data_IF_514222179017
#
_entry.id   IF_514222179017
#
_cell.length_a   1.000
_cell.length_b   1.000
_cell.length_c   1.000
_cell.angle_alpha   90.00
_cell.angle_beta   90.00
_cell.angle_gamma   90.00
#
_symmetry.space_group_name_H-M   'P 1'
#
loop_
_entity.id
_entity.type
_entity.pdbx_description
1 polymer ?
#
# COMPACT_ATOMS: atom_id res chain seq x y z
N UNK A 1 -45.20 21.25 2.72
CA UNK A 1 -44.25 22.08 2.32
C UNK A 1 -43.20 21.59 3.43
N UNK A 2 -42.50 20.55 3.21
CA UNK A 2 -41.10 19.78 3.23
C UNK A 2 -40.11 20.12 4.21
N UNK A 3 -40.23 20.99 5.47
CA UNK A 3 -38.77 21.18 6.21
C UNK A 3 -37.81 20.01 6.54
N UNK A 4 -37.87 18.76 5.21
CA UNK A 4 -36.73 17.61 5.75
C UNK A 4 -35.54 17.77 4.46
N UNK A 5 -35.26 18.80 4.38
CA UNK A 5 -34.31 18.45 3.17
C UNK A 5 -32.94 19.65 3.88
N UNK A 6 -32.87 19.62 4.99
CA UNK A 6 -31.01 20.23 4.71
C UNK A 6 -30.28 19.44 6.52
N UNK A 7 -29.95 18.37 6.62
CA UNK A 7 -28.49 17.95 7.43
C UNK A 7 -27.81 18.08 5.72
N UNK A 8 -27.55 18.94 5.67
CA UNK A 8 -26.00 19.06 5.19
C UNK A 8 -25.19 18.37 5.88
N UNK A 9 -24.77 17.37 4.65
CA UNK A 9 -23.48 15.91 5.26
C UNK A 9 -22.55 16.55 5.79
N UNK A 10 -22.41 17.31 7.11
CA UNK A 10 -21.19 17.30 7.50
C UNK A 10 -20.46 16.61 7.52
N UNK A 11 -19.21 16.61 7.01
CA UNK A 11 -18.10 15.61 6.18
C UNK A 11 -17.37 14.71 7.35
N UNK A 12 -17.79 13.57 8.00
CA UNK A 12 -17.64 12.52 8.92
C UNK A 12 -16.04 12.62 8.97
N UNK A 13 -15.58 13.16 10.11
CA UNK A 13 -14.29 13.28 10.54
C UNK A 13 -13.82 12.17 11.79
N UNK A 14 -12.51 11.26 10.94
CA UNK A 14 -12.45 9.58 11.55
C UNK A 14 -11.59 10.22 13.25
N UNK A 15 -11.38 11.73 13.00
CA UNK A 15 -10.71 12.38 14.74
C UNK A 15 -9.31 11.71 14.54
N UNK A 16 -8.81 11.81 13.27
CA UNK A 16 -6.90 11.16 13.15
C UNK A 16 -5.83 12.01 14.12
N UNK A 17 -6.73 12.89 14.27
CA UNK A 17 -5.68 14.46 14.93
C UNK A 17 -5.03 14.06 16.72
N UNK A 18 -6.24 12.96 17.13
CA UNK A 18 -5.77 12.20 18.10
C UNK A 18 -4.28 11.23 18.84
N UNK A 19 -4.43 11.01 17.52
CA UNK A 19 -3.24 10.19 17.18
C UNK A 19 -2.07 11.16 16.86
N UNK A 20 -0.36 10.64 17.40
CA UNK A 20 0.75 11.16 17.07
C UNK A 20 0.70 10.80 15.93
N UNK A 21 1.31 12.02 14.86
CA UNK A 21 1.36 11.90 13.63
C UNK A 21 2.60 13.00 13.23
N UNK A 22 3.34 12.64 12.06
CA UNK A 22 4.56 13.73 11.66
C UNK A 22 4.01 13.47 10.14
N UNK A 23 4.17 15.03 9.59
CA UNK A 23 3.81 15.41 7.91
C UNK A 23 4.67 15.06 7.04
N UNK A 24 4.32 13.80 6.40
CA UNK A 24 5.60 13.00 5.33
C UNK A 24 4.91 12.87 4.22
N UNK A 25 3.36 13.27 3.97
CA UNK A 25 3.37 12.70 2.44
C UNK A 25 2.77 14.23 2.57
N UNK A 26 2.71 14.18 0.60
CA UNK A 26 2.07 15.37 -0.15
C UNK A 26 0.31 15.13 -0.27
N UNK A 27 -0.53 15.73 0.25
CA UNK A 27 -1.85 15.75 0.17
C UNK A 27 -2.41 16.59 0.35
N UNK A 28 -3.97 16.61 -0.22
CA UNK A 28 -4.44 15.10 -0.64
C UNK A 28 -3.47 14.82 -2.47
N UNK A 29 -3.23 13.16 -2.89
CA UNK A 29 -2.99 12.87 -3.49
C UNK A 29 -3.82 13.03 -4.57
N UNK A 30 -3.50 13.06 -5.89
CA UNK A 30 -4.96 13.01 -6.98
C UNK A 30 -5.26 11.97 -7.31
N UNK A 31 -6.58 12.52 -7.61
CA UNK A 31 -7.49 10.87 -8.27
C UNK A 31 -7.98 11.79 -9.60
N UNK A 32 -7.32 10.70 -10.57
CA UNK A 32 -7.58 11.42 -12.06
C UNK A 32 -8.18 10.18 -12.90
N UNK A 33 -8.95 10.62 -13.60
CA UNK A 33 -9.67 9.54 -15.01
C UNK A 33 -8.72 9.03 -15.72
N UNK A 34 -8.33 7.52 -16.02
CA UNK A 34 -7.94 6.89 -16.84
C UNK A 34 -9.12 6.47 -17.97
N UNK A 35 -8.88 7.67 -18.85
CA UNK A 35 -9.76 8.03 -20.15
C UNK A 35 -9.53 6.95 -20.79
N UNK A 36 -8.14 6.82 -21.50
CA UNK A 36 -7.87 5.64 -22.42
C UNK A 36 -7.57 4.06 -22.37
N UNK A 37 -7.25 4.22 -20.87
CA UNK A 37 -7.83 2.76 -19.99
C UNK A 37 -9.31 2.11 -20.23
N UNK A 38 -10.17 3.44 -20.14
CA UNK A 38 -11.22 2.95 -20.12
C UNK A 38 -11.66 2.48 -21.40
N UNK A 39 -11.68 3.81 -22.07
CA UNK A 39 -11.89 2.99 -23.49
C UNK A 39 -11.54 1.82 -24.67
N UNK A 40 -10.12 1.48 -23.84
CA UNK A 40 -9.53 0.33 -24.33
C UNK A 40 -10.39 -0.66 -23.46
N UNK A 41 -11.13 -1.05 -22.63
CA UNK A 41 -11.36 -2.20 -21.71
C UNK A 41 -13.00 -2.49 -22.60
N UNK A 42 -13.31 -1.21 -23.04
CA UNK A 42 -15.15 -0.84 -22.87
C UNK A 42 -15.62 -1.30 -22.42
N UNK A 43 -15.56 -1.08 -20.85
CA UNK A 43 -16.53 -1.47 -19.79
C UNK A 43 -16.56 0.17 -18.92
N UNK A 44 -16.14 -0.12 -17.45
CA UNK A 44 -16.40 0.91 -16.59
C UNK A 44 -15.80 2.09 -16.80
N UNK A 45 -16.43 3.21 -15.99
CA UNK A 45 -15.43 4.39 -16.07
C UNK A 45 -14.04 4.79 -15.34
N UNK A 46 -13.13 4.19 -15.28
CA UNK A 46 -11.79 4.01 -14.39
C UNK A 46 -11.12 5.15 -13.78
N UNK A 47 -10.44 5.13 -12.84
CA UNK A 47 -10.38 6.29 -12.28
C UNK A 47 -9.01 5.82 -11.66
N UNK A 48 -7.91 6.35 -10.82
CA UNK A 48 -6.71 6.45 -10.22
C UNK A 48 -6.26 7.25 -8.90
N UNK A 49 -6.21 6.34 -7.86
CA UNK A 49 -5.71 7.58 -7.19
C UNK A 49 -4.42 7.20 -6.87
N UNK A 50 -3.58 8.65 -7.23
CA UNK A 50 -2.26 8.54 -7.01
C UNK A 50 -1.52 8.35 -5.82
N UNK A 51 -1.40 7.57 -5.23
CA UNK A 51 -0.57 6.93 -3.81
C UNK A 51 1.00 7.04 -4.22
N UNK A 52 1.55 6.84 -5.72
CA UNK A 52 2.85 6.96 -5.83
C UNK A 52 3.37 8.36 -6.03
N UNK A 53 2.36 9.55 -5.85
CA UNK A 53 2.91 10.89 -5.54
C UNK A 53 2.89 11.27 -4.04
N UNK A 54 2.77 10.37 -3.61
CA UNK A 54 2.69 10.56 -1.49
C UNK A 54 4.14 11.63 -1.62
N UNK A 55 5.05 12.10 -2.51
CA UNK A 55 6.20 12.66 -2.49
C UNK A 55 7.48 11.63 -1.82
N UNK A 56 7.76 11.28 -0.31
CA UNK A 56 8.67 11.01 0.01
C UNK A 56 9.52 10.00 -0.93
N UNK A 57 10.27 10.16 -0.48
CA UNK A 57 11.71 9.45 -1.41
C UNK A 57 10.88 8.20 -2.88
N UNK A 58 10.28 9.35 -3.63
CA UNK A 58 10.01 8.88 -4.84
C UNK A 58 8.50 8.36 -4.94
N UNK A 59 7.50 8.26 -3.51
CA UNK A 59 6.39 8.13 -3.32
C UNK A 59 5.88 6.92 -2.91
N UNK A 60 4.44 6.54 -2.42
CA UNK A 60 3.96 5.02 -2.32
C UNK A 60 3.10 5.36 -1.49
N UNK A 61 2.68 4.00 -1.26
CA UNK A 61 1.37 3.84 0.05
C UNK A 61 2.62 3.64 1.13
N UNK A 62 3.52 3.86 1.76
CA UNK A 62 3.66 3.26 2.89
C UNK A 62 4.11 4.71 3.94
N UNK A 63 4.45 5.81 3.19
CA UNK A 63 4.16 7.25 3.36
C UNK A 63 3.62 7.43 4.33
N UNK A 64 2.23 6.82 4.23
CA UNK A 64 1.20 7.25 4.75
C UNK A 64 0.73 6.42 5.92
N UNK A 65 1.15 5.73 6.13
CA UNK A 65 1.55 4.25 7.38
C UNK A 65 2.59 4.96 8.21
N UNK A 66 4.07 5.67 7.70
CA UNK A 66 4.55 6.32 8.44
C UNK A 66 4.74 7.46 8.73
N UNK A 67 3.52 8.22 8.71
CA UNK A 67 2.90 9.53 8.97
C UNK A 67 2.71 8.88 10.53
N UNK A 68 1.74 7.82 10.95
CA UNK A 68 1.65 7.87 12.83
C UNK A 68 2.60 6.46 13.07
N UNK A 69 3.33 5.71 12.89
CA UNK A 69 4.15 5.17 12.66
C UNK A 69 5.10 5.67 13.73
N UNK A 70 5.76 6.85 12.71
CA UNK A 70 6.93 7.39 12.98
C UNK A 70 6.38 8.86 14.15
N UNK A 71 5.23 8.55 14.03
CA UNK A 71 5.12 9.39 15.21
C UNK A 71 4.85 8.95 16.29
N UNK A 72 4.30 7.93 16.51
CA UNK A 72 4.65 6.90 17.53
C UNK A 72 5.91 6.44 18.32
N UNK A 73 7.11 6.31 17.48
CA UNK A 73 8.71 6.76 17.05
C UNK A 73 8.97 7.53 18.34
N UNK A 74 9.15 8.90 17.46
CA UNK A 74 8.80 10.32 18.35
C UNK A 74 8.24 10.40 19.58
N UNK A 75 6.91 10.02 20.05
CA UNK A 75 6.47 9.52 21.01
C UNK A 75 7.41 9.02 21.95
N UNK A 76 7.78 8.41 21.69
CA UNK A 76 8.54 6.92 22.15
C UNK A 76 10.09 7.24 22.72
N UNK A 77 10.21 8.66 21.98
CA UNK A 77 11.85 8.93 22.13
C UNK A 77 12.75 8.75 21.58
N UNK A 78 12.77 7.43 20.05
CA UNK A 78 13.11 6.74 19.39
C UNK A 78 14.48 7.29 18.28
N UNK A 79 15.49 6.66 19.08
CA UNK A 79 16.46 7.22 18.02
C UNK A 79 17.19 6.78 16.72
N UNK A 80 16.46 5.24 16.55
CA UNK A 80 16.48 4.27 15.75
C UNK A 80 14.66 3.67 15.32
N UNK A 81 14.85 3.51 14.06
CA UNK A 81 13.95 2.81 13.35
C UNK A 81 14.26 1.59 13.02
N UNK A 82 13.80 0.11 13.41
CA UNK A 82 14.13 -0.89 13.15
C UNK A 82 12.84 -1.28 12.05
N UNK A 83 13.14 -2.13 10.96
CA UNK A 83 12.15 -2.68 10.23
C UNK A 83 12.69 -4.05 8.93
N UNK A 84 12.02 -4.52 8.76
CA UNK A 84 12.10 -5.60 7.43
C UNK A 84 11.07 -5.89 6.51
N UNK A 85 11.51 -6.39 5.42
CA UNK A 85 11.25 -6.50 4.10
C UNK A 85 11.43 -7.49 2.77
N UNK A 86 11.33 -7.72 1.94
CA UNK A 86 12.07 -8.48 0.66
C UNK A 86 13.38 -7.53 0.28
N UNK A 87 14.03 -8.13 -0.06
CA UNK A 87 14.87 -7.42 -1.04
C UNK A 87 14.81 -6.07 -1.97
N UNK A 88 13.82 -5.94 -2.82
CA UNK A 88 13.19 -4.85 -3.16
C UNK A 88 11.78 -4.47 -2.77
N UNK A 89 12.01 -4.40 -1.11
CA UNK A 89 11.10 -3.75 -0.50
C UNK A 89 10.43 -2.20 -0.48
N UNK A 90 9.70 -1.99 -1.09
CA UNK A 90 9.64 -0.23 -1.47
C UNK A 90 8.85 -0.10 0.10
N UNK A 91 8.75 -0.63 1.27
CA UNK A 91 8.27 -0.19 2.70
C UNK A 91 9.76 -0.10 3.09
N UNK A 92 10.78 -0.80 3.10
CA UNK A 92 12.32 -0.63 3.72
C UNK A 92 12.45 0.81 3.10
N UNK A 93 12.65 1.42 1.83
CA UNK A 93 13.09 2.21 1.42
C UNK A 93 12.12 3.47 1.95
N UNK A 94 11.00 4.06 1.67
CA UNK A 94 9.91 4.53 2.38
C UNK A 94 10.57 4.92 4.00
N UNK A 95 11.11 3.56 5.18
CA UNK A 95 11.24 3.65 6.05
C UNK A 95 11.91 4.19 6.33
N UNK A 96 13.47 4.37 5.76
CA UNK A 96 14.61 4.63 5.26
C UNK A 96 14.81 5.81 5.47
N UNK A 97 14.07 6.13 4.51
CA UNK A 97 13.98 8.33 3.63
C UNK A 97 12.89 8.30 5.15
N UNK A 98 12.15 8.40 5.34
CA UNK A 98 10.98 8.65 6.77
C UNK A 98 12.25 8.82 8.08
N UNK A 99 12.77 8.01 8.25
CA UNK A 99 14.13 7.98 9.35
C UNK A 99 15.18 9.43 9.01
N UNK A 100 15.34 9.38 8.06
CA UNK A 100 16.45 10.36 7.33
C UNK A 100 15.77 11.97 7.96
N UNK A 101 14.23 12.06 6.91
CA UNK A 101 13.72 12.93 7.22
C UNK A 101 13.57 13.37 8.58
N UNK A 102 13.22 12.52 9.85
CA UNK A 102 13.43 13.12 11.08
C UNK A 102 14.47 12.94 11.84
N UNK A 103 15.07 12.38 11.53
CA UNK A 103 17.04 12.73 11.92
C UNK A 103 17.32 11.99 13.16
N UNK A 104 16.70 10.46 12.89
CA UNK A 104 16.47 9.13 12.96
C UNK A 104 17.65 8.06 12.38
N UNK A 105 18.33 7.24 13.07
CA UNK A 105 19.04 6.25 12.14
C UNK A 105 18.07 5.60 11.91
N UNK A 106 18.07 4.51 10.89
CA UNK A 106 17.89 3.32 10.29
C UNK A 106 18.50 1.74 10.01
N UNK A 107 17.81 1.23 10.81
CA UNK A 107 18.08 -0.69 10.60
C UNK A 107 17.55 -1.04 9.92
N UNK A 108 17.66 -2.04 8.81
CA UNK A 108 16.97 -2.88 8.37
C UNK A 108 17.27 -4.13 7.77
N UNK A 109 16.22 -5.42 8.20
CA UNK A 109 16.58 -6.80 7.34
C UNK A 109 15.75 -7.27 6.12
N UNK A 110 16.50 -7.51 5.18
CA UNK A 110 16.14 -7.79 3.96
C UNK A 110 16.47 -9.04 3.83
N UNK A 111 14.94 -9.91 3.40
CA UNK A 111 15.02 -10.72 3.16
C UNK A 111 15.31 -11.43 1.59
N UNK A 112 15.67 -12.56 1.19
CA UNK A 112 16.25 -12.90 -0.15
C UNK A 112 14.99 -13.94 -0.16
N UNK A 113 13.77 -13.18 -0.62
CA UNK A 113 12.21 -13.93 -1.06
C UNK A 113 12.33 -14.72 -2.03
N UNK A 114 12.83 -13.49 -3.15
CA UNK A 114 12.53 -14.27 -4.77
C UNK A 114 13.94 -14.78 -5.03
N UNK A 115 14.13 -16.45 -5.39
CA UNK A 115 14.85 -16.90 -5.65
C UNK A 115 15.46 -16.73 -6.65
N UNK A 116 16.87 -16.74 -7.59
CA UNK A 116 17.27 -16.75 -8.83
C UNK A 116 17.61 -15.41 -9.55
N UNK A 117 17.82 -14.41 -8.47
CA UNK A 117 18.03 -13.09 -8.94
C UNK A 117 19.52 -13.28 -9.17
N UNK A 118 19.81 -11.76 -10.68
CA UNK A 118 20.91 -11.67 -10.75
C UNK A 118 21.83 -10.84 -9.26
N UNK A 119 23.23 -10.17 -9.64
CA UNK A 119 23.51 -9.83 -8.03
C UNK A 119 22.97 -8.50 -8.40
N UNK A 120 22.87 -7.79 -9.61
CA UNK A 120 22.54 -6.94 -9.60
C UNK A 120 21.01 -6.45 -8.34
N UNK A 121 20.49 -7.25 -8.46
CA UNK A 121 19.27 -7.46 -7.69
C UNK A 121 19.50 -6.76 -6.35
N UNK A 122 20.22 -7.04 -5.70
CA UNK A 122 21.04 -6.67 -4.33
C UNK A 122 21.25 -5.71 -4.24
N UNK A 123 21.47 -4.82 -5.18
CA UNK A 123 22.11 -3.40 -5.66
C UNK A 123 22.19 -2.53 -6.27
N UNK A 124 20.63 -2.69 -7.28
CA UNK A 124 19.77 -1.33 -7.43
C UNK A 124 18.25 -1.25 -7.13
N UNK A 125 17.75 0.20 -7.65
CA UNK A 125 16.39 -0.28 -7.45
C UNK A 125 16.02 0.32 -5.64
N UNK A 126 15.37 -0.63 -4.82
CA UNK A 126 15.32 0.27 -3.64
C UNK A 126 16.18 -0.10 -2.87
N UNK A 127 17.19 -1.25 -2.70
CA UNK A 127 18.42 -1.49 -2.36
C UNK A 127 19.46 -0.37 -2.21
N UNK A 128 19.47 0.10 -3.31
CA UNK A 128 20.37 1.30 -3.53
C UNK A 128 20.21 2.68 -2.70
N UNK A 129 18.30 2.84 -3.04
CA UNK A 129 18.04 3.82 -2.45
C UNK A 129 17.94 4.00 -0.94
N UNK A 130 17.96 2.63 -0.31
CA UNK A 130 17.85 2.40 0.90
C UNK A 130 19.70 2.88 1.80
N UNK A 131 20.33 2.32 1.13
CA UNK A 131 21.87 3.10 1.44
C UNK A 131 21.99 4.18 0.91
N UNK A 132 21.58 5.14 0.17
CA UNK A 132 21.35 6.69 -0.22
C UNK A 132 20.91 7.22 1.13
N UNK A 133 19.82 6.88 1.45
CA UNK A 133 19.16 7.34 2.89
C UNK A 133 20.06 6.88 4.06
N UNK A 134 21.20 6.47 4.09
CA UNK A 134 21.92 6.09 5.26
C UNK A 134 21.41 4.69 6.16
N UNK A 135 20.55 4.03 5.46
CA UNK A 135 20.34 3.08 6.39
C UNK A 135 21.35 1.86 6.92
N UNK A 136 21.42 1.11 7.36
CA UNK A 136 22.06 -0.22 7.52
C UNK A 136 21.37 -1.37 7.31
N UNK A 137 21.63 -2.45 6.42
CA UNK A 137 21.52 -3.48 6.31
C UNK A 137 21.94 -4.74 6.47
N UNK A 138 20.94 -5.62 6.67
CA UNK A 138 21.26 -7.32 6.90
C UNK A 138 20.80 -8.03 5.99
N UNK A 139 21.13 -8.61 5.10
CA UNK A 139 20.58 -9.88 4.30
C UNK A 139 20.06 -11.11 5.20
N UNK A 140 18.99 -11.55 4.97
CA UNK A 140 18.17 -12.96 5.67
C UNK A 140 18.03 -13.88 4.97
N UNK A 141 18.15 -15.31 4.88
CA UNK A 141 17.44 -16.38 3.94
C UNK A 141 16.04 -16.22 3.69
N UNK A 142 15.39 -16.55 2.77
CA UNK A 142 13.87 -16.86 2.87
C UNK A 142 13.18 -17.92 3.79
N UNK A 143 12.03 -17.41 4.08
CA UNK A 143 11.31 -18.48 5.12
C UNK A 143 11.40 -18.68 6.53
N UNK A 144 11.68 -17.03 6.76
CA UNK A 144 12.31 -16.57 8.64
C UNK A 144 11.20 -16.20 8.67
N UNK A 145 10.86 -15.92 10.35
CA UNK A 145 10.08 -14.89 10.84
C UNK A 145 10.20 -13.97 11.18
N UNK A 146 10.33 -13.41 9.79
CA UNK A 146 11.06 -11.68 9.89
C UNK A 146 10.81 -10.50 10.61
N UNK A 147 9.67 -10.90 11.06
CA UNK A 147 8.90 -10.19 12.72
C UNK A 147 9.77 -10.25 13.72
N UNK A 148 9.94 -12.05 14.27
CA UNK A 148 10.91 -12.14 15.43
C UNK A 148 12.19 -12.05 14.76
N UNK A 149 12.41 -11.91 14.02
CA UNK A 149 14.40 -11.62 13.55
C UNK A 149 14.39 -9.98 13.81
N UNK A 150 13.61 -9.51 13.25
CA UNK A 150 13.84 -7.73 13.76
C UNK A 150 13.52 -7.28 14.88
N UNK A 151 12.62 -8.11 15.92
CA UNK A 151 12.73 -8.01 17.20
C UNK A 151 13.75 -8.44 18.14
N UNK A 152 14.60 -9.52 17.48
CA UNK A 152 15.55 -9.48 18.11
C UNK A 152 16.87 -9.55 18.18
N UNK A 153 16.93 -8.72 16.77
CA UNK A 153 18.07 -6.94 16.56
C UNK A 153 17.06 -5.93 16.98
N UNK A 154 15.96 -5.61 17.42
CA UNK A 154 15.56 -4.60 18.62
C UNK A 154 16.26 -4.53 19.68
N UNK A 155 16.30 -5.87 20.30
CA UNK A 155 16.55 -6.29 21.48
C UNK A 155 18.12 -6.23 21.51
N UNK A 156 18.59 -6.03 20.73
CA UNK A 156 20.32 -6.48 20.78
C UNK A 156 20.62 -5.05 20.87
N UNK A 157 20.03 -4.16 19.76
CA UNK A 157 20.25 -2.43 19.80
C UNK A 157 20.30 -1.97 21.09
N UNK A 158 18.88 -2.65 22.11
CA UNK A 158 18.89 -1.84 22.98
C UNK A 158 19.54 -2.04 24.06
N UNK A 159 19.88 -3.46 24.55
CA UNK A 159 21.28 -3.77 25.10
C UNK A 159 22.53 -2.81 24.72
N UNK A 160 22.88 -2.24 23.56
CA UNK A 160 24.03 -1.64 23.25
C UNK A 160 23.51 -0.13 23.46
N UNK A 161 22.64 0.19 24.23
CA UNK A 161 22.10 1.56 25.01
C UNK A 161 21.33 2.19 23.54
N UNK A 162 21.12 1.68 22.65
CA UNK A 162 19.98 2.48 21.49
C UNK A 162 18.33 2.72 22.15
N UNK A 163 17.90 3.04 21.65
CA UNK A 163 16.25 3.57 22.19
C UNK A 163 15.25 3.15 20.76
N UNK A 164 15.74 1.39 19.89
CA UNK A 164 14.83 1.78 18.67
C UNK A 164 13.59 1.43 18.60
N UNK A 165 12.86 2.21 17.85
CA UNK A 165 11.41 1.48 17.64
C UNK A 165 11.05 0.58 16.23
N UNK A 166 10.23 -0.54 16.60
CA UNK A 166 10.01 -1.77 15.53
C UNK A 166 9.40 -1.28 14.86
N UNK A 167 9.07 -1.18 13.96
CA UNK A 167 8.31 -1.26 12.71
C UNK A 167 7.95 -2.47 12.45
N UNK A 168 6.71 -3.12 12.04
CA UNK A 168 6.44 -4.46 11.44
C UNK A 168 6.35 -4.59 10.09
N UNK A 169 6.91 -5.58 9.33
CA UNK A 169 6.73 -5.87 7.52
C UNK A 169 5.67 -5.07 7.19
N UNK A 170 5.48 -3.75 6.02
CA UNK A 170 5.21 -3.03 5.13
C UNK A 170 4.09 -2.18 6.22
N UNK A 171 4.55 -1.80 7.27
CA UNK A 171 4.43 -0.85 8.46
C UNK A 171 2.68 -1.21 8.36
N UNK A 172 2.74 -2.81 8.73
CA UNK A 172 1.29 -3.34 8.89
C UNK A 172 0.69 -3.81 10.30
N UNK A 173 0.31 -2.74 11.47
CA UNK A 173 -0.43 -3.16 12.64
C UNK A 173 -1.45 -1.78 12.47
N UNK A 174 -1.89 -1.94 13.52
CA UNK A 174 -3.03 -1.09 13.68
C UNK A 174 -3.05 0.59 13.69
N UNK A 175 -1.69 1.03 13.73
CA UNK A 175 -1.26 2.38 14.10
C UNK A 175 -0.89 2.64 12.58
N UNK A 176 0.08 1.62 11.57
CA UNK A 176 0.21 2.08 10.13
C UNK A 176 -1.12 2.02 9.63
N UNK A 177 -2.26 1.20 10.16
CA UNK A 177 -3.54 1.28 9.01
C UNK A 177 -4.56 2.33 9.35
N UNK A 178 -3.72 3.71 10.48
CA UNK A 178 -4.73 5.13 10.64
C UNK A 178 -4.54 5.65 9.07
N UNK A 179 -3.00 5.21 8.60
CA UNK A 179 -2.87 6.38 7.58
C UNK A 179 -3.41 6.10 6.29
N UNK A 180 -4.16 4.97 6.29
CA UNK A 180 -5.28 4.72 5.28
C UNK A 180 -6.87 4.53 5.65
N UNK A 181 -6.81 5.01 7.02
CA UNK A 181 -8.16 5.46 7.04
C UNK A 181 -8.26 6.88 7.15
N UNK A 182 -6.93 7.48 7.03
CA UNK A 182 -7.19 8.73 6.74
C UNK A 182 -6.97 8.70 5.01
N UNK A 183 -6.49 8.13 4.55
CA UNK A 183 -6.98 7.55 2.53
C UNK A 183 -8.50 7.65 2.70
N UNK A 184 -9.43 6.89 3.58
CA UNK A 184 -10.67 6.46 3.22
C UNK A 184 -11.36 7.85 3.12
N UNK A 185 -10.89 8.53 4.24
CA UNK A 185 -11.45 10.18 4.50
C UNK A 185 -11.11 11.14 3.10
N UNK A 186 -10.12 10.92 2.63
CA UNK A 186 -9.47 11.86 1.93
C UNK A 186 -10.38 11.36 0.34
N UNK A 187 -10.62 10.42 0.18
CA UNK A 187 -11.36 9.80 -1.33
C UNK A 187 -12.87 10.02 -0.75
N UNK A 188 -13.57 9.68 0.02
CA UNK A 188 -14.92 10.09 0.37
C UNK A 188 -14.58 11.86 0.25
N UNK A 189 -14.44 12.64 1.02
CA UNK A 189 -14.08 14.18 0.12
C UNK A 189 -13.98 14.57 -0.89
N UNK A 190 -12.92 13.53 -1.51
CA UNK A 190 -12.62 13.77 -2.93
C UNK A 190 -13.59 13.74 -4.17
N UNK A 191 -14.34 12.25 -3.96
CA UNK A 191 -15.39 11.91 -4.57
C UNK A 191 -16.98 13.01 -4.52
N UNK A 192 -16.82 13.75 -3.07
CA UNK A 192 -17.91 14.70 -3.46
C UNK A 192 -17.26 15.86 -3.87
N UNK A 193 -16.60 16.53 -3.90
CA UNK A 193 -16.16 17.42 -4.43
C UNK A 193 -15.60 17.24 -6.16
N UNK A 194 -15.25 16.08 -6.67
CA UNK A 194 -15.49 15.51 -7.96
C UNK A 194 -17.27 15.13 -8.55
N UNK A 195 -17.89 15.12 -7.59
CA UNK A 195 -18.99 14.79 -8.26
C UNK A 195 -18.99 13.49 -8.99
N UNK A 196 -18.28 12.63 -8.27
CA UNK A 196 -17.97 11.06 -8.92
C UNK A 196 -18.01 10.26 -7.64
N UNK A 197 -19.22 9.35 -7.83
CA UNK A 197 -19.59 8.58 -7.09
C UNK A 197 -18.97 7.23 -7.15
N UNK A 198 -18.03 6.33 -7.04
CA UNK A 198 -17.39 5.59 -6.95
C UNK A 198 -18.37 3.83 -6.85
N UNK A 199 -18.16 3.04 -7.34
CA UNK A 199 -18.61 1.43 -6.62
C UNK A 199 -17.75 0.39 -6.75
N UNK A 200 -16.54 0.93 -6.81
CA UNK A 200 -15.36 -0.26 -6.58
C UNK A 200 -14.60 0.74 -6.12
N UNK A 201 -12.86 0.65 -5.06
CA UNK A 201 -12.11 -0.04 -5.32
C UNK A 201 -11.05 -1.09 -5.40
N UNK A 202 -10.13 -0.88 -6.07
CA UNK A 202 -9.75 -2.11 -6.54
C UNK A 202 -7.99 -1.50 -6.24
N UNK A 203 -6.79 -2.80 -5.45
CA UNK A 203 -5.84 -2.44 -5.03
C UNK A 203 -5.12 -4.07 -5.21
N UNK A 204 -3.76 -3.81 -5.15
CA UNK A 204 -2.72 -4.48 -4.85
C UNK A 204 -2.30 -4.93 -3.14
N UNK A 205 -3.10 -6.22 -2.70
CA UNK A 205 -2.76 -6.22 -1.08
C UNK A 205 -1.69 -7.49 -0.62
N UNK A 206 -1.28 -7.24 -0.27
CA UNK A 206 0.27 -8.17 0.39
C UNK A 206 0.39 -8.20 1.62
N UNK A 207 1.02 -6.88 2.47
CA UNK A 207 1.10 -7.24 3.64
C UNK A 207 0.03 -6.35 4.57
N UNK A 208 -1.25 -6.43 4.60
CA UNK A 208 -2.60 -6.45 4.88
C UNK A 208 -2.86 -4.73 5.26
N UNK A 209 -2.30 -4.15 5.77
CA UNK A 209 -2.56 -2.58 6.34
C UNK A 209 -2.80 -1.73 5.27
N UNK A 210 -2.78 -1.70 4.32
CA UNK A 210 -3.24 -0.72 3.13
C UNK A 210 -4.65 -0.80 3.14
N UNK A 211 -5.03 -1.91 2.41
CA UNK A 211 -6.84 -2.72 2.79
C UNK A 211 -7.76 -2.53 4.17
N UNK A 212 -7.04 -2.99 4.87
CA UNK A 212 -7.67 -3.23 6.69
C UNK A 212 -7.79 -1.84 6.56
N UNK A 213 -6.86 -0.58 6.65
CA UNK A 213 -6.81 0.40 7.01
C UNK A 213 -7.95 1.34 5.91
N UNK A 214 -7.76 0.96 4.68
CA UNK A 214 -9.33 1.32 3.98
C UNK A 214 -10.34 1.16 4.18
N UNK A 215 -10.43 0.02 4.57
CA UNK A 215 -11.74 -0.70 4.93
C UNK A 215 -12.01 -0.51 5.81
N UNK A 216 -11.18 -0.65 7.01
CA UNK A 216 -11.94 0.13 8.75
C UNK A 216 -12.00 1.62 8.41
N UNK A 217 -11.72 2.32 7.53
CA UNK A 217 -11.94 3.70 7.84
C UNK A 217 -13.11 4.09 6.58
N UNK A 218 -13.64 3.58 5.65
CA UNK A 218 -14.87 3.33 5.39
C UNK A 218 -16.26 3.37 5.80
N UNK A 219 -15.90 1.83 6.98
CA UNK A 219 -16.72 1.62 7.64
C UNK A 219 -17.23 2.56 8.63
N UNK A 220 -15.52 2.88 9.47
CA UNK A 220 -16.10 4.37 10.40
C UNK A 220 -16.64 5.08 9.89
N UNK A 221 -16.51 5.58 8.66
CA UNK A 221 -17.37 6.63 7.93
C UNK A 221 -18.75 6.51 7.85
N UNK A 222 -18.97 5.20 7.64
CA UNK A 222 -20.46 4.57 7.29
C UNK A 222 -20.87 4.46 5.67
N UNK A 223 -19.50 4.80 5.20
CA UNK A 223 -19.53 4.52 4.05
C UNK A 223 -19.10 3.15 3.05
N UNK A 224 -20.17 2.94 2.37
CA UNK A 224 -20.51 1.42 1.80
C UNK A 224 -19.78 1.58 0.38
N UNK A 225 -18.71 1.19 0.37
CA UNK A 225 -17.76 1.54 -0.67
C UNK A 225 -16.82 0.39 -0.79
N UNK A 226 -17.18 -0.71 -1.23
CA UNK A 226 -16.10 -2.25 -1.51
C UNK A 226 -14.87 -1.71 -2.33
N UNK A 227 -13.95 -2.67 -1.19
CA UNK A 227 -12.49 -2.76 -1.48
C UNK A 227 -11.92 -3.86 -1.89
N UNK A 228 -11.82 -4.49 -3.58
CA UNK A 228 -11.54 -5.68 -3.72
C UNK A 228 -9.52 -5.39 -3.92
N UNK A 229 -9.64 -6.47 -2.78
CA UNK A 229 -7.75 -6.54 -2.83
C UNK A 229 -7.38 -7.52 -3.87
N UNK A 230 -6.23 -7.41 -4.69
CA UNK A 230 -5.47 -8.43 -5.80
C UNK A 230 -4.33 -8.87 -4.98
N UNK A 231 -4.28 -10.26 -4.61
CA UNK A 231 -3.71 -10.75 -3.76
C UNK A 231 -2.33 -10.57 -4.59
N UNK A 232 -1.24 -10.17 -4.04
CA UNK A 232 0.31 -10.33 -4.48
C UNK A 232 1.41 -11.44 -4.34
N UNK A 233 0.11 -12.48 -3.27
CA UNK A 233 1.16 -13.54 -2.75
C UNK A 233 0.31 -14.09 -1.73
N UNK A 234 -0.53 -14.41 -1.04
CA UNK A 234 -1.18 -14.97 -0.15
C UNK A 234 -2.54 -16.14 -1.11
N UNK A 235 -2.99 -17.32 -0.89
CA UNK A 235 -4.38 -17.16 -1.04
C UNK A 235 -5.36 -16.42 -0.24
N UNK A 236 -6.27 -16.52 -1.60
CA UNK A 236 -7.58 -16.04 -0.71
C UNK A 236 -8.01 -16.16 0.49
N UNK A 237 -8.54 -17.06 0.97
CA UNK A 237 -8.98 -17.17 2.76
C UNK A 237 -7.96 -16.64 3.67
N UNK A 238 -6.47 -17.10 3.65
CA UNK A 238 -5.49 -16.50 3.96
C UNK A 238 -5.28 -15.39 4.58
N UNK A 239 -5.06 -14.36 2.95
CA UNK A 239 -5.30 -13.17 2.71
C UNK A 239 -6.31 -12.15 3.66
N UNK A 240 -7.92 -13.09 3.69
CA UNK A 240 -8.90 -12.31 3.77
C UNK A 240 -8.81 -12.29 5.43
N UNK A 241 -8.50 -13.38 6.23
CA UNK A 241 -8.43 -13.77 7.31
C UNK A 241 -7.22 -12.88 8.10
N UNK A 242 -6.25 -12.45 6.79
CA UNK A 242 -5.22 -11.68 7.77
C UNK A 242 -5.51 -10.03 7.81
N UNK A 243 -6.24 -9.60 6.95
CA UNK A 243 -6.64 -8.22 6.79
C UNK A 243 -7.75 -8.19 8.08
N UNK A 244 -8.41 -9.02 7.86
CA UNK A 244 -9.85 -8.86 9.12
C UNK A 244 -9.07 -8.84 9.89
N UNK A 245 -8.50 -9.71 10.39
CA UNK A 245 -7.54 -9.21 11.69
C UNK A 245 -7.46 -7.92 12.26
N UNK A 246 -6.69 -7.76 11.04
CA UNK A 246 -6.00 -6.14 11.05
C UNK A 246 -7.07 -5.43 10.95
N UNK A 247 -8.06 -5.12 10.34
CA UNK A 247 -9.45 -4.01 9.88
C UNK A 247 -10.13 -3.81 10.95
N UNK A 248 -10.23 -5.22 11.93
CA UNK A 248 -11.29 -5.29 13.26
C UNK A 248 -10.34 -4.22 14.42
N UNK A 249 -8.74 -4.53 14.47
CA UNK A 249 -8.19 -3.60 15.75
C UNK A 249 -8.25 -2.18 15.01
N UNK A 250 -7.93 -1.69 13.69
CA UNK A 250 -7.82 -0.72 13.36
C UNK A 250 -9.64 0.64 13.28
N UNK A 251 -10.90 -0.35 12.81
CA UNK A 251 -12.10 -0.12 13.17
C UNK A 251 -11.87 0.32 14.88
N UNK A 252 -11.87 -1.22 15.79
CA UNK A 252 -11.65 -0.56 17.38
C UNK A 252 -11.13 0.73 17.53
N UNK A 253 -9.87 0.81 16.99
CA UNK A 253 -8.88 2.36 17.05
C UNK A 253 -9.76 3.48 16.90
N UNK A 254 -10.48 3.15 15.84
CA UNK A 254 -11.00 4.47 15.16
C UNK A 254 -12.77 4.62 16.37
N UNK A 255 -12.87 3.69 17.19
CA UNK A 255 -14.13 3.67 17.56
C UNK A 255 -15.61 3.54 16.95
N UNK A 256 -15.38 2.36 15.83
CA UNK A 256 -16.30 2.33 15.03
C UNK A 256 -16.65 0.72 15.43
N UNK A 257 -18.18 0.53 15.10
CA UNK A 257 -18.42 -0.87 14.99
C UNK A 257 -17.72 -2.02 14.59
N UNK A 258 -18.22 -2.91 15.28
CA UNK A 258 -17.86 -4.43 15.23
C UNK A 258 -17.75 -4.11 13.04
N UNK A 259 -16.78 -4.88 12.47
CA UNK A 259 -16.40 -4.95 11.48
C UNK A 259 -16.37 -6.31 10.75
N UNK A 260 -17.72 -6.84 10.04
CA UNK A 260 -17.85 -8.02 9.43
C UNK A 260 -16.73 -8.77 8.22
N UNK A 261 -16.51 -10.02 8.21
CA UNK A 261 -15.55 -10.72 7.68
C UNK A 261 -16.10 -10.46 6.20
N UNK A 262 -17.13 -9.95 6.07
CA UNK A 262 -17.54 -9.85 4.51
C UNK A 262 -17.79 -8.51 3.99
N UNK A 263 -16.94 -7.44 4.63
CA UNK A 263 -16.54 -6.29 4.02
C UNK A 263 -15.16 -6.56 3.64
N UNK A 264 -13.88 -7.91 3.80
CA UNK A 264 -12.75 -8.04 3.59
C UNK A 264 -13.23 -9.04 1.63
N UNK A 265 -12.59 -8.08 0.60
CA UNK A 265 -12.90 -9.05 -0.59
C UNK A 265 -11.51 -9.06 -1.09
N UNK A 266 -11.33 -10.24 -1.56
CA UNK A 266 -9.72 -10.70 -2.02
C UNK A 266 -10.14 -11.49 -3.08
N UNK A 267 -9.20 -11.53 -4.48
CA UNK A 267 -8.91 -12.20 -5.49
C UNK A 267 -7.23 -12.35 -5.23
N UNK A 268 -7.28 -13.84 -5.57
CA UNK A 268 -5.97 -14.24 -5.45
C UNK A 268 -5.89 -14.96 -6.97
N UNK A 269 -6.69 -14.85 -8.21
CA UNK A 269 -6.24 -15.09 -9.41
C UNK A 269 -5.18 -14.54 -10.61
N UNK A 270 -3.87 -13.35 -9.68
CA UNK A 270 -3.15 -12.90 -10.15
C UNK A 270 -1.89 -12.86 -9.33
N UNK A 271 -1.83 -13.89 -8.65
CA UNK A 271 -0.30 -14.27 -7.73
C UNK A 271 0.15 -14.67 -8.48
N UNK A 272 0.15 -15.44 -9.43
CA UNK A 272 1.34 -16.26 -10.62
C UNK A 272 1.59 -16.83 -9.95
N UNK A 273 3.11 -17.56 -10.48
CA UNK A 273 4.28 -18.22 -9.63
C UNK A 273 4.42 -18.14 -8.27
N UNK A 274 4.63 -16.61 -7.93
CA UNK A 274 4.42 -16.28 -6.43
C UNK A 274 5.09 -14.59 -6.17
N UNK A 275 5.04 -14.40 -5.27
CA UNK A 275 5.97 -12.83 -4.74
C UNK A 275 7.03 -12.68 -5.47
N UNK A 276 7.15 -11.77 -5.80
CA UNK A 276 7.70 -10.85 -6.76
C UNK A 276 8.10 -11.71 -7.99
N UNK A 277 7.12 -12.62 -8.40
CA UNK A 277 7.49 -13.15 -9.81
C UNK A 277 6.22 -12.32 -10.61
N UNK A 278 6.83 -11.62 -11.92
CA UNK A 278 5.47 -10.98 -12.36
C UNK A 278 5.16 -11.87 -13.79
N UNK A 279 3.74 -12.62 -13.55
CA UNK A 279 2.96 -13.55 -14.41
C UNK A 279 2.67 -12.30 -15.95
N UNK A 280 2.54 -13.09 -17.30
CA UNK A 280 2.55 -12.38 -18.54
C UNK A 280 1.57 -11.22 -18.14
N UNK A 281 0.06 -11.67 -17.45
CA UNK A 281 -1.30 -10.45 -17.18
C UNK A 281 0.05 -9.13 -16.50
N UNK A 282 0.58 -9.62 -15.51
CA UNK A 282 1.44 -8.71 -15.02
C UNK A 282 2.32 -7.41 -15.57
N UNK A 283 2.70 -8.04 -16.37
CA UNK A 283 3.71 -7.53 -17.89
C UNK A 283 2.95 -6.97 -18.77
N UNK A 284 1.73 -7.20 -19.30
CA UNK A 284 0.63 -6.61 -19.89
C UNK A 284 0.09 -5.67 -19.22
N UNK A 285 -0.28 -5.47 -17.77
CA UNK A 285 -0.58 -4.24 -17.33
C UNK A 285 -0.33 -3.11 -17.00
N UNK A 286 1.78 -3.56 -17.30
CA UNK A 286 2.61 -2.65 -16.72
C UNK A 286 2.63 -1.89 -18.46
N UNK A 287 2.59 -2.63 -19.41
CA UNK A 287 2.87 -2.15 -20.43
C UNK A 287 1.51 -1.08 -20.46
N UNK A 288 0.32 -1.72 -20.59
CA UNK A 288 -0.91 -0.98 -20.82
C UNK A 288 -1.00 0.12 -20.18
N UNK A 289 -0.83 0.47 -18.55
CA UNK A 289 -0.76 1.65 -18.28
C UNK A 289 0.48 2.65 -18.16
N UNK A 290 1.42 2.09 -18.72
CA UNK A 290 2.65 3.28 -19.18
C UNK A 290 2.21 3.89 -20.33
N UNK A 291 1.90 2.65 -21.97
CA UNK A 291 1.37 2.81 -23.00
C UNK A 291 -0.34 4.01 -22.84
N UNK A 292 -0.70 3.74 -22.22
CA UNK A 292 -2.19 4.39 -22.22
C UNK A 292 -2.17 5.47 -21.36
N UNK A 293 -2.03 5.17 -20.12
CA UNK A 293 -2.15 6.89 -19.12
C UNK A 293 -0.43 7.33 -18.99
N UNK A 294 0.44 6.86 -19.64
CA UNK A 294 1.61 7.33 -18.98
C UNK A 294 1.83 6.95 -17.52
N UNK A 295 1.40 5.93 -16.68
CA UNK A 295 1.50 5.50 -15.48
C UNK A 295 2.52 4.59 -15.34
N UNK A 296 3.67 4.51 -14.24
CA UNK A 296 4.76 3.34 -14.11
C UNK A 296 3.79 2.86 -13.05
N UNK A 297 3.84 1.23 -13.16
CA UNK A 297 3.77 0.57 -12.03
C UNK A 297 4.89 -0.36 -11.76
N UNK A 298 4.75 -1.15 -10.45
CA UNK A 298 6.10 -1.98 -10.40
C UNK A 298 5.27 -3.55 -10.57
N UNK A 299 6.09 -4.53 -10.74
CA UNK A 299 5.90 -5.65 -11.43
C UNK A 299 5.23 -6.80 -9.84
N UNK A 300 5.47 -5.89 -8.60
CA UNK A 300 5.29 -6.80 -7.38
C UNK A 300 3.87 -7.33 -6.93
N UNK A 301 3.79 -5.60 -6.84
CA UNK A 301 1.90 -5.49 -6.02
C UNK A 301 1.27 -4.90 -7.46
N UNK A 302 1.54 -2.78 -7.54
CA UNK A 302 0.70 -2.16 -8.24
C UNK A 302 0.27 -2.75 -9.80
N UNK A 303 1.45 -3.71 -10.41
CA UNK A 303 0.78 -4.52 -11.81
C UNK A 303 0.22 -5.24 -11.23
N UNK A 304 0.39 -6.85 -10.48
CA UNK A 304 -0.65 -7.15 -10.05
C UNK A 304 -2.05 -6.76 -9.28
N UNK A 305 -1.77 -5.61 -9.13
CA UNK A 305 -3.36 -4.87 -8.89
C UNK A 305 -4.07 -4.80 -10.22
N UNK A 306 -3.12 -4.10 -11.21
CA UNK A 306 -3.81 -3.56 -12.30
C UNK A 306 -4.20 -4.15 -13.29
N UNK A 307 -3.53 -6.00 -13.07
CA UNK A 307 -3.58 -6.86 -13.90
C UNK A 307 -4.62 -7.34 -13.12
N UNK A 308 -5.35 -7.62 -12.07
CA UNK A 308 -6.89 -8.00 -11.47
C UNK A 308 -7.47 -6.94 -11.90
N UNK A 309 -7.43 -5.70 -12.02
CA UNK A 309 -8.62 -4.71 -12.76
C UNK A 309 -8.81 -5.09 -13.60
N UNK A 310 -7.51 -5.26 -14.62
CA UNK A 310 -7.65 -5.47 -16.53
C UNK A 310 -9.01 -6.88 -16.40
N UNK A 311 -8.78 -7.47 -15.63
CA UNK A 311 -9.45 -8.86 -15.65
C UNK A 311 -10.51 -9.18 -15.02
N UNK A 312 -10.89 -8.47 -14.10
CA UNK A 312 -12.23 -8.20 -13.46
C UNK A 312 -13.12 -7.17 -14.91
N UNK A 313 -12.59 -6.05 -15.57
CA UNK A 313 -13.00 -5.75 -16.60
C UNK A 313 -13.46 -6.72 -17.75
N UNK A 314 -12.70 -7.52 -18.01
CA UNK A 314 -13.10 -8.02 -18.98
C UNK A 314 -13.68 -9.64 -18.53
N UNK A 315 -13.94 -9.92 -17.39
CA UNK A 315 -15.20 -10.93 -17.01
C UNK A 315 -16.59 -9.92 -16.92
N UNK A 316 -16.44 -8.86 -16.99
CA UNK A 316 -18.14 -8.01 -16.75
C UNK A 316 -18.01 -8.29 -14.89
N UNK A 317 -17.22 -8.13 -14.45
CA UNK A 317 -17.43 -7.94 -12.44
C UNK A 317 -18.57 -6.46 -12.74
N UNK A 318 -17.93 -5.55 -13.55
CA UNK A 318 -18.32 -4.15 -13.20
C UNK A 318 -19.22 -3.43 -14.13
N UNK A 319 -20.19 -3.19 -14.20
CA UNK A 319 -21.15 -2.30 -15.14
C UNK A 319 -20.76 -1.39 -15.56
N UNK A 320 -21.12 -1.18 -16.84
CA UNK A 320 -20.55 -0.08 -17.76
C UNK A 320 -21.09 1.20 -17.27
N UNK A 321 -21.34 1.64 -16.32
CA UNK A 321 -22.11 2.73 -15.44
C UNK A 321 -21.09 2.55 -14.23
N UNK A 322 -20.58 1.96 -14.15
CA UNK A 322 -19.51 2.03 -12.66
C UNK A 322 -18.79 3.05 -12.92
N UNK A 323 -18.16 3.50 -11.39
CA UNK A 323 -16.89 4.60 -11.58
C UNK A 323 -16.21 3.52 -10.60
N UNK A 324 -15.07 2.92 -11.11
CA UNK A 324 -14.02 1.99 -10.81
C UNK A 324 -12.41 2.59 -10.35
N UNK A 325 -12.52 3.22 -8.70
CA UNK A 325 -11.19 3.43 -8.41
C UNK A 325 -10.05 2.51 -8.29
N UNK A 326 -8.87 2.82 -9.09
CA UNK A 326 -7.08 1.85 -8.75
C UNK A 326 -6.54 2.73 -7.56
N UNK A 327 -6.44 1.73 -6.52
CA UNK A 327 -5.64 2.44 -5.46
C UNK A 327 -4.56 2.48 -6.07
N UNK A 328 -3.49 3.28 -6.35
CA UNK A 328 -1.71 2.93 -7.11
C UNK A 328 -1.15 3.10 -5.84
N UNK A 329 -0.56 2.17 -5.39
CA UNK A 329 0.28 1.92 -4.23
C UNK A 329 1.98 2.57 -4.73
N UNK A 330 2.26 2.79 -6.09
CA UNK A 330 3.64 3.26 -6.33
C UNK A 330 4.38 2.10 -6.41
N UNK A 331 5.62 1.94 -6.41
CA UNK A 331 7.03 0.83 -6.53
C UNK A 331 7.28 1.41 -7.70
N UNK A 332 7.65 2.35 -8.28
CA UNK A 332 8.24 1.98 -9.81
C UNK A 332 9.56 1.76 -10.14
N UNK A 333 10.63 2.51 -8.60
CA UNK A 333 11.82 1.93 -8.38
C UNK A 333 12.08 0.65 -8.31
N UNK A 334 11.44 0.09 -8.05
CA UNK A 334 11.29 -1.65 -8.44
C UNK A 334 11.65 -2.16 -9.99
N UNK A 335 11.40 -1.25 -10.65
CA UNK A 335 11.11 -1.78 -12.01
C UNK A 335 12.23 -1.95 -12.46
N UNK A 336 13.46 -1.12 -11.97
CA UNK A 336 14.65 -1.42 -12.67
C UNK A 336 15.52 -2.85 -11.68
N UNK A 337 14.95 -3.52 -10.79
CA UNK A 337 15.43 -4.49 -10.38
C UNK A 337 14.75 -5.91 -11.28
N UNK A 338 13.90 -5.56 -12.70
CA UNK A 338 13.20 -6.49 -13.04
C UNK A 338 13.20 -6.13 -14.51
N UNK A 339 14.79 -5.54 -15.03
CA UNK A 339 15.16 -4.92 -16.33
C UNK A 339 14.78 -6.08 -17.48
N UNK A 340 15.47 -7.51 -17.34
CA UNK A 340 15.35 -8.69 -18.10
C UNK A 340 14.10 -8.87 -18.41
N UNK A 341 12.97 -9.01 -17.32
CA UNK A 341 11.54 -9.76 -17.75
C UNK A 341 10.88 -8.42 -18.49
N UNK A 342 11.10 -7.00 -18.37
CA UNK A 342 10.40 -6.36 -18.97
C UNK A 342 10.58 -6.23 -20.35
N UNK A 343 12.20 -5.72 -20.52
CA UNK A 343 12.70 -6.22 -21.96
C UNK A 343 12.36 -7.07 -22.86
N UNK A 344 12.10 -8.44 -22.11
CA UNK A 344 11.72 -9.83 -23.22
C UNK A 344 10.19 -8.97 -23.17
N UNK A 345 9.62 -9.08 -22.36
CA UNK A 345 7.77 -8.20 -22.31
C UNK A 345 7.71 -7.44 -23.82
N UNK A 346 8.70 -6.36 -23.72
CA UNK A 346 8.45 -5.19 -24.80
C UNK A 346 8.70 -5.51 -26.32
N UNK A 347 9.71 -7.10 -27.01
CA UNK A 347 10.33 -7.52 -27.54
C UNK A 347 8.56 -8.80 -28.16
#
# INVERSE_FOLDING_TARGET
MDAAQSESAQARSLGLDRFARVALCHQPTPIEPMTRMSALLGGPSLYIKRDDCTGLAGGGNKTRKLEFLVGEALKAKADMLVTQGAVQSNHVRQTAAAACRVGLKCHVLLERRVPDRAASYEKTGNVLLDSLFGATSEFRPAGLDMNAEAEAVTASLRAEGHNPYFIPGGGSNDIGAMGYAACAEEIASQSEALGVRFQWIVMGTGSTGTQAGLVAGLHALGVDLPVMGISVRQPRDKQIAAVHKLAVRAAERLGAPTLPVSKILVDDGYVGEGYGIPADSTLEAITLAARQEGVLLDPVYSGKGMAGLIGLCRQGMFKPTDNVLFLHTGGAQALFAYEDELLNALN
#
